data_IF_977704748395
#
_entry.id   IF_977704748395
#
_cell.length_a   1.000
_cell.length_b   1.000
_cell.length_c   1.000
_cell.angle_alpha   90.00
_cell.angle_beta   90.00
_cell.angle_gamma   90.00
#
_symmetry.space_group_name_H-M   'P 1'
#
loop_
_entity.id
_entity.type
_entity.pdbx_description
1 polymer ?
#
# COMPACT_ATOMS: atom_id res chain seq x y z
N UNK A 1 -23.15 7.97 -4.93
CA UNK A 1 -21.89 8.07 -4.85
C UNK A 1 -21.17 9.13 -4.62
N UNK A 2 -20.04 9.56 -3.93
CA UNK A 2 -19.33 10.76 -3.94
C UNK A 2 -18.35 10.54 -5.01
N UNK A 3 -17.84 11.24 -5.94
CA UNK A 3 -16.71 11.22 -6.83
C UNK A 3 -16.06 12.74 -7.12
N UNK A 4 -14.64 12.53 -6.37
CA UNK A 4 -13.89 13.30 -6.12
C UNK A 4 -12.77 13.57 -5.96
N UNK A 5 -11.62 13.85 -6.68
CA UNK A 5 -10.28 13.35 -6.72
C UNK A 5 -9.61 14.22 -5.59
N UNK A 6 -10.08 15.36 -5.17
CA UNK A 6 -9.33 15.67 -3.64
C UNK A 6 -10.07 14.75 -2.42
N UNK A 7 -8.75 14.43 -1.80
CA UNK A 7 -9.14 13.89 -0.28
C UNK A 7 -9.94 15.01 0.43
N UNK A 8 -9.59 15.80 0.38
CA UNK A 8 -10.33 16.65 1.44
C UNK A 8 -11.61 16.68 1.52
N UNK A 9 -12.11 16.43 -0.08
CA UNK A 9 -13.80 16.61 -0.22
C UNK A 9 -13.82 15.45 0.43
N UNK A 10 -12.93 14.25 0.42
CA UNK A 10 -14.15 13.08 0.49
C UNK A 10 -14.15 13.31 2.41
N UNK A 11 -13.14 13.39 2.62
CA UNK A 11 -12.85 13.63 3.82
C UNK A 11 -14.20 14.09 4.83
N UNK A 12 -14.21 15.73 4.20
CA UNK A 12 -15.06 16.30 4.87
C UNK A 12 -16.92 15.63 4.62
N UNK A 13 -17.01 15.06 3.38
CA UNK A 13 -17.86 14.34 3.39
C UNK A 13 -18.26 13.53 3.96
N UNK A 14 -17.55 12.93 4.80
CA UNK A 14 -17.75 11.86 6.13
C UNK A 14 -17.67 12.75 7.14
N UNK A 15 -17.11 13.32 7.68
CA UNK A 15 -16.99 14.31 9.16
C UNK A 15 -18.78 14.81 9.20
N UNK A 16 -19.15 15.53 7.43
CA UNK A 16 -20.30 16.30 7.86
C UNK A 16 -21.41 14.99 7.47
N UNK A 17 -21.59 13.48 7.61
CA UNK A 17 -22.60 13.07 7.50
C UNK A 17 -22.97 12.60 6.28
N UNK A 18 -22.47 13.38 5.08
CA UNK A 18 -22.81 12.83 3.89
C UNK A 18 -22.49 11.86 3.37
N UNK A 19 -21.38 11.01 4.17
CA UNK A 19 -20.94 9.89 3.42
C UNK A 19 -20.75 9.04 4.48
N UNK A 20 -20.97 7.54 4.53
CA UNK A 20 -20.63 6.50 4.76
C UNK A 20 -19.39 6.06 5.03
N UNK A 21 -19.27 5.74 3.86
CA UNK A 21 -17.24 5.71 4.19
C UNK A 21 -16.63 5.88 3.13
N UNK A 22 -15.25 5.75 3.06
CA UNK A 22 -14.24 5.82 2.26
C UNK A 22 -14.23 4.59 1.61
N UNK A 23 -13.71 4.19 0.33
CA UNK A 23 -13.67 3.11 -0.28
C UNK A 23 -12.06 2.93 -1.23
N UNK A 24 -11.55 3.86 -1.07
CA UNK A 24 -10.14 3.98 -1.53
C UNK A 24 -8.90 4.16 -0.35
N UNK A 25 -9.63 3.90 0.83
CA UNK A 25 -8.98 4.07 1.78
C UNK A 25 -7.98 5.59 2.21
N UNK A 26 -8.04 5.97 3.05
CA UNK A 26 -7.11 7.15 3.71
C UNK A 26 -5.78 6.54 3.88
N UNK A 27 -4.78 7.65 4.08
CA UNK A 27 -3.51 8.11 3.99
C UNK A 27 -3.38 7.75 5.84
N UNK A 28 -2.76 7.19 6.92
CA UNK A 28 -2.92 7.19 8.22
C UNK A 28 -3.13 8.65 9.02
N UNK A 29 -2.90 9.90 8.36
CA UNK A 29 -2.59 11.09 9.13
C UNK A 29 -3.79 11.86 8.36
N UNK A 30 -5.18 11.12 7.37
CA UNK A 30 -6.47 11.73 7.21
C UNK A 30 -7.51 10.84 7.86
N UNK A 31 -6.72 9.35 8.13
CA UNK A 31 -7.65 8.94 9.26
C UNK A 31 -7.55 8.83 10.65
N UNK A 32 -6.88 9.73 10.84
CA UNK A 32 -6.11 10.01 12.51
C UNK A 32 -6.82 11.45 11.82
N UNK A 33 -6.92 12.36 11.63
CA UNK A 33 -7.79 13.29 11.67
C UNK A 33 -9.07 13.13 11.70
N UNK A 34 -9.79 12.21 11.41
CA UNK A 34 -11.07 11.75 11.01
C UNK A 34 -11.49 11.54 12.45
N UNK A 35 -10.78 10.09 13.06
CA UNK A 35 -10.93 9.60 14.04
C UNK A 35 -10.67 10.90 15.51
N UNK A 36 -9.86 11.77 15.61
CA UNK A 36 -10.28 12.72 16.12
C UNK A 36 -11.13 13.32 16.18
N UNK A 37 -11.53 13.93 15.02
CA UNK A 37 -12.63 15.00 14.91
C UNK A 37 -14.14 13.94 15.63
N UNK A 38 -13.99 12.39 15.21
CA UNK A 38 -15.52 12.27 14.79
C UNK A 38 -15.60 11.13 15.95
N UNK A 39 -14.14 10.79 16.98
CA UNK A 39 -14.11 9.97 17.82
C UNK A 39 -15.08 8.32 17.97
N UNK A 40 -15.96 7.94 18.63
CA UNK A 40 -16.81 7.02 18.83
C UNK A 40 -17.79 6.89 17.31
N UNK A 41 -18.43 7.99 16.82
CA UNK A 41 -19.12 8.00 15.61
C UNK A 41 -17.93 7.72 14.44
N UNK A 42 -16.72 7.03 14.53
CA UNK A 42 -15.93 6.42 13.35
C UNK A 42 -15.82 5.27 13.60
N UNK A 43 -15.51 3.93 13.20
CA UNK A 43 -15.02 3.02 12.72
C UNK A 43 -13.85 3.17 11.71
N UNK A 44 -12.19 2.78 12.54
CA UNK A 44 -11.57 2.71 11.30
C UNK A 44 -11.47 1.07 11.14
N UNK A 45 -11.32 0.23 9.93
CA UNK A 45 -10.79 -0.87 9.70
C UNK A 45 -9.65 -1.01 8.63
N UNK A 46 -9.22 -2.32 9.61
CA UNK A 46 -7.50 -2.50 8.59
C UNK A 46 -7.34 -3.53 8.19
N UNK A 47 -6.90 -4.10 7.16
CA UNK A 47 -6.23 -5.43 6.64
C UNK A 47 -5.67 -5.43 5.64
N UNK A 48 -4.76 -6.07 5.30
CA UNK A 48 -4.26 -5.99 4.10
C UNK A 48 -5.29 -6.67 2.72
N UNK A 49 -4.40 -5.89 1.72
CA UNK A 49 -5.67 -5.38 0.40
C UNK A 49 -4.74 -6.37 -0.64
N UNK A 50 -5.68 -6.95 -1.52
CA UNK A 50 -4.97 -7.45 -2.68
C UNK A 50 -4.67 -6.85 -3.39
N UNK A 51 -4.14 -5.35 -3.75
CA UNK A 51 -3.10 -4.97 -3.78
C UNK A 51 -1.36 -4.35 -3.42
N UNK A 52 -0.75 -4.29 -4.44
CA UNK A 52 0.40 -4.09 -4.45
C UNK A 52 1.25 -2.57 -5.00
N UNK A 53 2.04 -2.42 -4.11
CA UNK A 53 3.10 -1.30 -4.87
C UNK A 53 4.15 -1.93 -5.70
N UNK A 54 3.96 -2.02 -6.67
CA UNK A 54 5.11 -2.91 -7.56
C UNK A 54 5.93 -2.39 -8.59
N UNK A 55 7.14 -2.63 -8.70
CA UNK A 55 7.81 -2.09 -9.62
C UNK A 55 8.28 -2.74 -10.98
N UNK A 56 7.22 -2.43 -11.86
CA UNK A 56 7.53 -2.95 -13.00
C UNK A 56 8.24 -2.41 -14.11
N UNK A 57 9.02 -3.06 -14.34
CA UNK A 57 10.30 -2.40 -15.72
C UNK A 57 9.53 -2.84 -16.83
N UNK A 58 9.66 -1.93 -17.90
CA UNK A 58 9.10 -2.51 -18.99
C UNK A 58 10.42 -3.14 -19.91
N UNK A 59 10.39 -4.32 -19.80
CA UNK A 59 11.30 -5.39 -20.29
C UNK A 59 11.62 -4.95 -22.30
N UNK A 60 10.82 -4.38 -22.62
CA UNK A 60 10.88 -4.31 -24.15
C UNK A 60 11.83 -2.70 -24.38
N UNK A 61 12.38 -2.14 -23.76
CA UNK A 61 12.95 -0.84 -23.39
C UNK A 61 14.25 -1.26 -23.17
N UNK A 62 14.91 -0.19 -23.64
CA UNK A 62 16.67 0.00 -23.07
C UNK A 62 16.47 0.94 -22.24
N UNK A 63 17.64 0.35 -21.45
CA UNK A 63 18.14 -0.62 -20.93
C UNK A 63 17.17 -1.70 -19.70
N UNK A 64 15.98 -1.70 -19.87
CA UNK A 64 15.45 -2.59 -19.07
C UNK A 64 15.05 -4.40 -19.93
N UNK A 65 15.83 -4.39 -20.96
CA UNK A 65 15.38 -5.47 -21.75
C UNK A 65 16.73 -6.22 -21.41
N UNK A 66 17.47 -5.86 -20.41
CA UNK A 66 18.75 -6.13 -19.88
C UNK A 66 18.14 -7.15 -18.40
N UNK A 67 18.14 -8.31 -18.76
CA UNK A 67 17.43 -8.75 -16.85
C UNK A 67 18.77 -9.13 -16.20
N UNK A 68 20.07 -8.18 -16.37
CA UNK A 68 20.76 -8.03 -14.61
C UNK A 68 20.62 -6.84 -14.46
N UNK A 69 20.13 -5.96 -15.60
CA UNK A 69 19.52 -4.27 -14.92
C UNK A 69 18.16 -4.41 -13.73
N UNK A 70 17.56 -5.27 -14.53
CA UNK A 70 16.29 -5.67 -14.04
C UNK A 70 16.32 -6.01 -12.24
N UNK A 71 17.37 -7.28 -12.66
CA UNK A 71 17.93 -7.95 -10.93
C UNK A 71 18.42 -6.58 -10.22
N UNK A 72 19.28 -6.24 -10.82
CA UNK A 72 20.33 -4.71 -9.99
C UNK A 72 19.08 -3.64 -9.52
N UNK A 73 18.55 -3.40 -10.21
CA UNK A 73 16.69 -2.66 -9.29
C UNK A 73 16.19 -3.29 -8.73
N UNK A 74 16.00 -4.49 -8.07
CA UNK A 74 15.12 -5.05 -7.47
C UNK A 74 16.30 -5.27 -5.93
N UNK A 75 17.31 -5.53 -5.86
CA UNK A 75 18.21 -5.70 -5.24
C UNK A 75 18.71 -4.47 -4.83
N UNK A 76 18.55 -3.45 -5.37
CA UNK A 76 18.51 -1.99 -4.72
C UNK A 76 17.65 -1.64 -3.92
N UNK A 77 16.41 -2.44 -3.70
CA UNK A 77 14.97 -1.71 -3.15
C UNK A 77 15.01 -2.57 -1.83
N UNK A 78 15.63 -1.77 -0.50
CA UNK A 78 15.30 -2.31 0.49
C UNK A 78 13.87 -2.77 1.17
N UNK A 79 13.33 -3.70 0.83
CA UNK A 79 11.81 -4.01 0.63
C UNK A 79 11.31 -3.68 2.45
N UNK A 80 12.28 -4.27 3.25
CA UNK A 80 11.85 -4.94 4.75
C UNK A 80 12.07 -3.34 5.67
N UNK A 81 13.13 -2.25 5.63
CA UNK A 81 13.19 -1.06 5.94
C UNK A 81 12.64 -0.41 5.03
N UNK A 82 12.02 0.16 4.20
CA UNK A 82 11.25 0.87 3.02
C UNK A 82 10.22 0.88 3.76
N UNK A 83 9.23 -0.34 3.78
CA UNK A 83 7.96 -0.22 4.09
C UNK A 83 7.58 0.53 5.43
N UNK A 84 8.04 0.18 6.44
CA UNK A 84 7.54 1.24 7.53
C UNK A 84 8.04 2.48 7.40
N UNK A 85 8.26 3.18 6.94
CA UNK A 85 8.86 4.26 6.20
C UNK A 85 7.88 4.61 5.47
N UNK A 86 7.53 3.89 4.52
CA UNK A 86 6.45 4.39 3.85
C UNK A 86 4.86 4.11 4.23
N UNK A 87 4.91 3.31 5.06
CA UNK A 87 3.09 3.07 6.02
C UNK A 87 2.97 4.50 6.81
N UNK A 88 3.74 5.25 6.82
CA UNK A 88 3.50 6.52 7.95
C UNK A 88 2.71 7.44 6.70
N UNK A 89 3.06 7.12 5.43
CA UNK A 89 2.34 8.57 4.25
C UNK A 89 1.20 7.64 3.23
N UNK A 90 1.18 6.05 3.31
CA UNK A 90 0.61 5.58 2.52
C UNK A 90 -0.23 4.24 2.93
N UNK A 91 -0.98 3.62 2.41
CA UNK A 91 -1.57 2.12 3.20
C UNK A 91 -0.64 1.07 2.58
N UNK A 92 0.55 1.03 2.55
CA UNK A 92 1.16 0.12 2.39
C UNK A 92 2.53 -0.23 3.24
N UNK A 93 2.15 -1.44 4.15
CA UNK A 93 2.59 -1.73 5.25
C UNK A 93 3.66 -3.61 5.19
N UNK A 94 2.74 -4.33 4.84
CA UNK A 94 3.59 -5.89 4.48
C UNK A 94 4.39 -5.98 3.42
N UNK A 95 5.24 -6.57 3.54
CA UNK A 95 6.16 -6.89 2.09
C UNK A 95 5.70 -8.44 1.83
N UNK A 96 5.37 -8.23 0.61
CA UNK A 96 4.83 -9.65 -0.45
C UNK A 96 5.24 -9.87 -1.02
N UNK A 97 5.25 -11.19 -1.53
CA UNK A 97 5.73 -11.65 -3.19
C UNK A 97 4.74 -11.20 -4.04
N UNK A 98 4.48 -12.72 -4.85
CA UNK A 98 3.31 -12.33 -5.86
C UNK A 98 1.82 -12.82 -5.33
N UNK A 99 1.71 -13.72 -4.35
CA UNK A 99 0.68 -14.05 -3.59
C UNK A 99 -0.04 -13.75 -2.30
N UNK A 100 -1.04 -12.82 -2.56
CA UNK A 100 -1.49 -12.57 -1.21
C UNK A 100 -1.06 -12.41 -0.07
N UNK A 101 -0.92 -11.58 1.11
CA UNK A 101 -0.09 -12.29 2.41
C UNK A 101 -1.46 -12.37 3.12
N UNK A 102 -1.03 -13.62 4.00
CA UNK A 102 -2.19 -14.01 4.73
C UNK A 102 -2.18 -15.51 4.38
N UNK A 103 -2.39 -15.72 2.85
CA UNK A 103 -2.85 -16.85 1.99
C UNK A 103 -2.10 -17.99 2.79
N UNK A 104 -2.96 -18.97 2.45
CA UNK A 104 -2.04 -20.29 2.83
C UNK A 104 -0.76 -20.79 1.64
N UNK A 105 -0.86 -19.98 0.53
CA UNK A 105 0.29 -20.12 -0.73
C UNK A 105 1.14 -18.75 -0.23
N UNK A 106 1.20 -17.72 0.38
CA UNK A 106 2.24 -16.98 0.86
C UNK A 106 3.37 -17.42 1.18
N UNK A 107 3.97 -17.13 0.12
CA UNK A 107 6.08 -17.53 0.83
C UNK A 107 5.80 -16.92 1.99
N UNK A 108 6.46 -17.41 3.07
CA UNK A 108 7.10 -17.25 4.17
C UNK A 108 8.26 -15.97 3.75
N UNK A 109 8.75 -15.06 5.22
CA UNK A 109 9.78 -14.59 5.35
C UNK A 109 11.15 -14.85 4.71
N UNK A 110 11.56 -16.18 5.32
CA UNK A 110 12.07 -17.31 5.01
C UNK A 110 12.45 -17.45 3.84
N UNK A 111 11.26 -18.06 2.79
CA UNK A 111 11.10 -18.11 1.91
C UNK A 111 11.63 -17.65 0.82
N UNK A 112 10.79 -15.81 0.80
CA UNK A 112 11.28 -14.64 0.45
C UNK A 112 12.49 -14.34 -0.19
N UNK A 113 13.67 -14.25 1.30
CA UNK A 113 14.63 -13.88 1.67
C UNK A 113 15.70 -15.05 0.57
N UNK A 114 15.32 -15.99 0.36
CA UNK A 114 15.84 -17.20 -0.80
C UNK A 114 15.37 -16.33 -2.11
N UNK A 115 14.51 -15.41 -2.16
CA UNK A 115 14.34 -14.63 -3.51
C UNK A 115 15.49 -13.65 -3.84
N UNK A 116 15.84 -13.36 -4.81
CA UNK A 116 16.86 -11.98 -5.21
C UNK A 116 15.99 -10.76 -4.63
N UNK A 117 16.64 -10.11 -4.13
CA UNK A 117 15.84 -8.58 -3.97
C UNK A 117 15.02 -8.03 -2.66
N UNK A 118 14.60 -9.55 -2.42
CA UNK A 118 14.13 -9.49 -0.75
C UNK A 118 14.95 -9.75 0.20
#
# INVERSE_FOLDING_TARGET
AIFADKQAVRVEAIRSDRAAMEFRGLPPAARDELKNALGDKLTVQESDWNCGSLVLPNHKHKPFDDPRVRRALSLAIDRWNGAPALSKIANVRTVGGIVFPGSPLAATKEELEQVAGF
#
